data_IF_586995372771
#
_entry.id   IF_586995372771
#
_cell.length_a   1.000
_cell.length_b   1.000
_cell.length_c   1.000
_cell.angle_alpha   90.00
_cell.angle_beta   90.00
_cell.angle_gamma   90.00
#
_symmetry.space_group_name_H-M   'P 1'
#
loop_
_entity.id
_entity.type
_entity.pdbx_description
1 polymer ?
#
# COMPACT_ATOMS: atom_id res chain seq x y z
N UNK A 1 -4.40 -1.40 23.79
CA UNK A 1 -3.29 -1.18 23.35
C UNK A 1 -4.25 -1.27 21.57
N UNK A 2 -3.08 -0.13 21.01
CA UNK A 2 -3.86 0.13 19.52
C UNK A 2 -2.82 -0.75 18.84
N UNK A 3 -3.82 -1.05 17.91
CA UNK A 3 -3.67 -2.14 16.79
C UNK A 3 -3.24 -1.56 15.13
N UNK A 4 -3.60 -0.41 15.28
CA UNK A 4 -3.60 0.43 14.41
C UNK A 4 -3.99 -0.35 12.99
N UNK A 5 -4.92 -1.69 12.98
CA UNK A 5 -5.81 -1.93 11.69
C UNK A 5 -6.31 -1.14 10.77
N UNK A 6 -7.13 0.00 11.27
CA UNK A 6 -7.98 0.94 10.42
C UNK A 6 -6.70 1.54 9.33
N UNK A 7 -5.67 2.02 9.61
CA UNK A 7 -4.43 2.48 9.04
C UNK A 7 -3.88 1.92 8.17
N UNK A 8 -3.93 0.67 8.58
CA UNK A 8 -3.18 -0.51 7.62
C UNK A 8 -4.68 -0.94 6.82
N UNK A 9 -6.18 -0.57 6.77
CA UNK A 9 -6.63 -0.69 5.89
C UNK A 9 -7.15 0.11 5.15
N UNK A 10 -6.74 1.15 5.83
CA UNK A 10 -6.45 2.79 4.77
C UNK A 10 -5.80 2.45 3.59
N UNK A 11 -4.32 2.19 4.35
CA UNK A 11 -3.18 2.38 3.26
C UNK A 11 -3.71 0.93 2.35
N UNK A 12 -4.07 0.45 2.50
CA UNK A 12 -4.40 -0.56 1.55
C UNK A 12 -5.59 -0.24 0.68
N UNK A 13 -6.65 0.54 0.61
CA UNK A 13 -7.09 0.89 -0.07
C UNK A 13 -6.74 1.92 -1.07
N UNK A 14 -6.21 2.93 -0.74
CA UNK A 14 -5.11 4.14 -1.29
C UNK A 14 -3.91 3.23 -2.38
N UNK A 15 -3.29 1.66 -1.99
CA UNK A 15 -2.27 1.30 -2.56
C UNK A 15 -3.04 1.22 -3.87
N UNK A 16 -4.35 0.53 -3.28
CA UNK A 16 -5.52 -0.19 -4.66
C UNK A 16 -5.88 1.25 -5.61
N UNK A 17 -5.95 2.38 -4.97
CA UNK A 17 -6.30 3.38 -5.96
C UNK A 17 -5.43 3.46 -6.68
N UNK A 18 -4.24 3.67 -5.92
CA UNK A 18 -2.93 4.19 -7.05
C UNK A 18 -2.71 3.10 -8.53
N UNK A 19 -2.74 1.93 -7.64
CA UNK A 19 -2.61 1.06 -8.85
C UNK A 19 -3.83 1.28 -9.83
N UNK A 20 -4.95 1.32 -9.50
CA UNK A 20 -6.25 1.29 -10.65
C UNK A 20 -6.21 2.52 -10.91
N UNK A 21 -5.73 3.68 -10.66
CA UNK A 21 -4.79 4.99 -11.56
C UNK A 21 -3.63 4.99 -12.72
N UNK A 22 -3.47 3.74 -11.98
CA UNK A 22 -2.35 4.01 -13.29
C UNK A 22 -2.54 2.49 -14.19
N UNK A 23 -3.90 2.70 -14.22
CA UNK A 23 -4.16 1.32 -15.26
C UNK A 23 -3.58 -0.12 -15.28
N UNK A 24 -3.09 -0.23 -13.88
CA UNK A 24 -2.56 -1.66 -13.59
C UNK A 24 -3.40 -3.07 -13.22
N UNK A 25 -3.25 -4.00 -13.49
CA UNK A 25 -4.29 -4.98 -12.49
C UNK A 25 -3.18 -5.68 -11.31
N UNK A 26 -4.06 -6.69 -10.86
CA UNK A 26 -3.08 -6.89 -9.35
C UNK A 26 -1.83 -7.88 -9.65
N UNK A 27 -2.62 -8.57 -11.31
CA UNK A 27 -1.36 -9.68 -12.01
C UNK A 27 -0.30 -8.21 -11.98
N UNK A 28 -0.36 -7.32 -12.81
CA UNK A 28 0.69 -6.37 -13.18
C UNK A 28 1.87 -6.35 -12.32
N UNK A 29 1.40 -6.12 -10.91
CA UNK A 29 2.27 -5.82 -9.70
C UNK A 29 3.24 -7.12 -9.43
N UNK A 30 2.87 -8.04 -10.33
CA UNK A 30 4.19 -9.16 -10.07
C UNK A 30 5.31 -8.41 -11.15
N UNK A 31 4.77 -8.01 -12.03
CA UNK A 31 5.91 -7.25 -12.76
C UNK A 31 6.73 -6.27 -12.22
N UNK A 32 6.46 -5.83 -11.06
CA UNK A 32 7.72 -4.83 -10.05
C UNK A 32 7.95 -5.50 -9.24
N UNK A 33 8.16 -6.53 -9.08
CA UNK A 33 8.59 -7.53 -7.82
C UNK A 33 7.99 -8.10 -6.87
N UNK A 34 6.90 -8.07 -6.98
CA UNK A 34 5.37 -7.99 -5.70
C UNK A 34 4.63 -9.60 -6.44
N UNK A 35 5.04 -10.46 -4.88
CA UNK A 35 4.03 -11.85 -5.20
C UNK A 35 2.50 -11.58 -6.07
N UNK A 36 1.87 -12.06 -6.49
CA UNK A 36 0.17 -11.90 -6.39
C UNK A 36 0.19 -11.90 -4.74
N UNK A 37 0.29 -13.01 -3.75
CA UNK A 37 -0.29 -13.42 -2.56
C UNK A 37 -0.13 -12.10 -1.17
N UNK A 38 1.24 -11.76 -2.02
CA UNK A 38 1.86 -10.58 -1.25
C UNK A 38 1.22 -9.27 -1.21
N UNK A 39 0.76 -8.97 -2.76
CA UNK A 39 0.22 -7.72 -3.32
C UNK A 39 -1.36 -7.51 -2.41
N UNK A 40 -2.19 -8.88 -2.93
CA UNK A 40 -3.50 -8.75 -2.76
C UNK A 40 -3.52 -8.41 -1.48
N UNK A 41 -2.22 -9.45 -0.18
CA UNK A 41 -2.08 -8.66 1.62
C UNK A 41 -2.43 -6.99 1.77
N UNK A 42 -1.50 -6.87 0.87
CA UNK A 42 -1.35 -5.45 1.18
C UNK A 42 -2.48 -4.48 0.63
N UNK A 43 -3.58 -4.61 -0.31
CA UNK A 43 -4.27 -3.94 -0.87
C UNK A 43 -5.77 -4.50 0.34
N UNK A 44 -5.65 -5.48 0.91
CA UNK A 44 -6.81 -6.55 1.67
C UNK A 44 -6.52 -5.31 3.47
N UNK A 45 -5.32 -4.59 3.24
CA UNK A 45 -5.16 -3.87 4.51
C UNK A 45 -4.32 -5.14 5.92
N UNK A 46 -2.99 -5.78 5.31
CA UNK A 46 -2.42 -6.94 6.27
C UNK A 46 -1.12 -5.18 6.77
N UNK A 47 -0.51 -5.86 7.81
CA UNK A 47 0.33 -4.34 8.03
C UNK A 47 1.63 -5.00 7.07
N UNK A 48 2.07 -4.35 6.64
CA UNK A 48 3.43 -3.73 5.88
C UNK A 48 4.68 -3.53 6.47
N UNK A 49 5.97 -4.19 6.08
CA UNK A 49 7.16 -3.65 6.86
C UNK A 49 7.45 -1.70 5.85
N UNK A 50 8.04 -0.75 6.08
CA UNK A 50 9.00 -0.03 5.99
C UNK A 50 9.37 -0.15 4.64
N UNK A 51 10.18 -1.10 4.28
CA UNK A 51 10.68 -1.78 2.97
C UNK A 51 9.86 -1.85 2.16
N UNK A 52 8.65 -2.45 2.29
CA UNK A 52 7.53 -2.68 1.51
C UNK A 52 6.85 -1.28 1.24
N UNK A 53 6.55 -0.68 1.89
CA UNK A 53 6.05 0.77 1.77
C UNK A 53 6.88 1.47 0.64
N UNK A 54 7.79 1.61 0.97
CA UNK A 54 9.31 1.96 -0.04
C UNK A 54 9.21 1.21 -1.26
N UNK A 55 9.33 0.42 -1.29
CA UNK A 55 9.04 -0.29 -2.77
C UNK A 55 7.89 -0.22 -3.81
N UNK A 56 7.00 0.17 -2.74
CA UNK A 56 5.82 0.76 -3.08
C UNK A 56 5.37 1.77 -3.46
N UNK A 57 6.29 2.71 -2.83
CA UNK A 57 6.32 4.47 -3.34
C UNK A 57 7.43 4.28 -4.58
N UNK A 58 8.42 3.73 -4.70
CA UNK A 58 9.17 3.44 -5.67
C UNK A 58 8.44 3.26 -7.13
N UNK A 59 7.75 2.02 -6.91
CA UNK A 59 6.59 1.71 -7.88
C UNK A 59 5.78 2.71 -8.45
N UNK A 60 5.45 3.55 -7.67
CA UNK A 60 4.37 4.69 -8.02
C UNK A 60 4.83 5.86 -7.89
N UNK A 61 6.23 6.21 -8.37
CA UNK A 61 7.02 7.49 -8.18
C UNK A 61 6.39 8.32 -6.92
N UNK A 62 5.79 7.85 -6.34
CA UNK A 62 5.32 8.99 -4.65
C UNK A 62 6.39 8.49 -3.72
N UNK A 63 6.16 9.64 -2.14
CA UNK A 63 6.73 9.37 -1.47
C UNK A 63 6.07 9.13 -0.38
N UNK A 64 6.31 8.51 0.91
CA UNK A 64 6.06 7.57 2.12
C UNK A 64 5.15 8.98 2.65
N UNK A 65 5.54 10.08 2.48
CA UNK A 65 4.29 11.30 3.25
C UNK A 65 3.40 11.30 2.69
N UNK A 66 3.51 11.23 1.29
CA UNK A 66 2.63 11.41 0.19
C UNK A 66 1.39 10.33 0.34
N UNK A 67 1.90 9.02 0.56
CA UNK A 67 1.29 7.48 0.56
C UNK A 67 0.05 7.55 1.89
N UNK A 68 0.95 7.89 2.96
CA UNK A 68 0.21 7.58 4.30
C UNK A 68 -0.53 9.20 4.39
N UNK A 69 -0.02 10.07 4.02
CA UNK A 69 -0.99 11.03 4.16
C UNK A 69 -2.59 11.46 4.97
N UNK A 70 -2.52 11.35 6.09
CA UNK A 70 -4.23 11.86 6.37
C UNK A 70 -4.50 10.62 6.96
N UNK A 71 -3.74 9.44 7.37
CA UNK A 71 -4.33 8.32 7.37
C UNK A 71 -4.23 8.16 8.82
N UNK A 72 -3.35 8.79 9.52
CA UNK A 72 -2.99 8.38 11.00
C UNK A 72 -3.07 9.08 11.60
N UNK A 73 -4.06 8.75 12.86
CA UNK A 73 -4.27 10.09 13.53
C UNK A 73 -4.38 9.78 15.22
N UNK A 74 -3.35 10.47 15.73
CA UNK A 74 -3.13 10.40 17.21
C UNK A 74 -4.23 10.60 17.79
N UNK A 75 -4.28 10.20 19.20
CA UNK A 75 -5.22 10.21 19.87
C UNK A 75 -4.74 11.42 20.90
#
# INVERSE_FOLDING_TARGET
MANHAKFFKALGQRVKALRRKGGYSQEDMIGFGFSARHWQQIEAGRPITVRTLLRICDTFHTTPERLVRGLYRPR
#
